data_IF_926510573131
#
_entry.id   IF_926510573131
#
_cell.length_a   1.000
_cell.length_b   1.000
_cell.length_c   1.000
_cell.angle_alpha   90.00
_cell.angle_beta   90.00
_cell.angle_gamma   90.00
#
_symmetry.space_group_name_H-M   'P 1'
#
loop_
_entity.id
_entity.type
_entity.pdbx_description
1 polymer ?
#
# COMPACT_ATOMS: atom_id res chain seq x y z
N UNK A 1 2.29 34.90 3.92
CA UNK A 1 1.61 33.64 3.62
C UNK A 1 0.41 33.98 2.89
N UNK A 2 -0.02 33.60 1.69
CA UNK A 2 -1.08 33.46 1.11
C UNK A 2 -2.29 32.50 1.69
N UNK A 3 -3.29 33.49 2.50
CA UNK A 3 -4.24 32.70 2.94
C UNK A 3 -4.67 31.82 2.12
N UNK A 4 -5.10 30.53 2.27
CA UNK A 4 -5.54 29.47 1.33
C UNK A 4 -7.41 30.19 1.76
N UNK A 5 -7.99 29.58 0.86
CA UNK A 5 -9.78 29.46 1.12
C UNK A 5 -9.73 28.88 1.72
N UNK A 6 -11.21 29.37 2.86
CA UNK A 6 -11.50 27.77 4.08
C UNK A 6 -11.95 27.02 3.07
N UNK A 7 -12.89 27.05 1.64
CA UNK A 7 -13.50 25.88 1.12
C UNK A 7 -12.37 24.95 1.12
N UNK A 8 -11.30 25.25 0.25
CA UNK A 8 -10.04 24.56 -0.09
C UNK A 8 -9.66 23.62 0.90
N UNK A 9 -9.98 24.14 2.35
CA UNK A 9 -9.68 23.14 3.42
C UNK A 9 -10.47 22.27 3.77
N UNK A 10 -11.54 22.36 4.01
CA UNK A 10 -12.79 21.73 3.79
C UNK A 10 -13.04 20.67 2.84
N UNK A 11 -12.99 20.82 1.64
CA UNK A 11 -12.37 20.25 0.63
C UNK A 11 -11.65 18.82 0.67
N UNK A 12 -10.25 19.86 1.46
CA UNK A 12 -9.12 18.83 1.39
C UNK A 12 -9.44 17.78 2.79
N UNK A 13 -10.14 18.06 3.25
CA UNK A 13 -10.31 17.41 4.98
C UNK A 13 -11.44 16.33 4.72
N UNK A 14 -12.21 16.57 3.95
CA UNK A 14 -13.59 15.48 3.08
C UNK A 14 -12.85 14.42 2.20
N UNK A 15 -11.75 15.00 1.39
CA UNK A 15 -11.31 14.28 0.32
C UNK A 15 -10.26 13.03 1.35
N UNK A 16 -9.42 13.79 2.53
CA UNK A 16 -8.65 12.53 3.88
C UNK A 16 -9.43 11.79 4.00
N UNK A 17 -10.89 12.28 4.79
CA UNK A 17 -11.81 11.02 5.34
C UNK A 17 -12.44 10.21 4.18
N UNK A 18 -12.33 10.62 3.25
CA UNK A 18 -12.84 9.73 2.12
C UNK A 18 -11.17 8.54 1.96
N UNK A 19 -10.38 8.65 2.55
CA UNK A 19 -9.19 7.31 2.32
C UNK A 19 -8.45 7.74 1.38
N UNK A 20 -8.48 8.95 0.60
CA UNK A 20 -7.79 9.63 -0.76
C UNK A 20 -6.09 9.41 -0.10
N UNK A 21 -5.50 9.51 -1.12
CA UNK A 21 -3.89 9.86 -0.46
C UNK A 21 -3.92 11.33 -0.45
N UNK A 22 -2.29 11.34 0.45
CA UNK A 22 -1.82 13.31 0.26
C UNK A 22 -1.73 13.52 -1.19
N UNK A 23 -0.89 12.65 -1.68
CA UNK A 23 -0.46 13.29 -3.48
C UNK A 23 -1.85 13.57 -3.91
N UNK A 24 -2.77 12.65 -4.08
CA UNK A 24 -4.31 12.96 -4.80
C UNK A 24 -4.96 14.20 -4.60
N UNK A 25 -5.08 14.39 -2.64
CA UNK A 25 -5.02 15.85 -2.43
C UNK A 25 -4.88 16.92 -2.99
N UNK A 26 -3.38 16.89 -2.73
CA UNK A 26 -2.28 17.86 -3.62
C UNK A 26 -2.86 18.26 -4.46
N UNK A 27 -2.98 17.28 -5.92
CA UNK A 27 -3.05 17.46 -7.05
C UNK A 27 -4.47 18.13 -7.45
N UNK A 28 -5.67 17.55 -6.34
CA UNK A 28 -7.27 18.39 -6.62
C UNK A 28 -7.17 19.56 -6.43
N UNK A 29 -7.04 20.01 -5.14
CA UNK A 29 -7.23 21.56 -3.65
C UNK A 29 -5.84 22.35 -4.39
N UNK A 30 -5.00 21.69 -5.54
CA UNK A 30 -3.02 22.61 -5.42
C UNK A 30 -2.53 22.87 -3.72
N UNK A 31 -3.23 22.80 -2.61
CA UNK A 31 -2.04 22.79 -1.73
C UNK A 31 -0.71 21.90 -1.44
N UNK A 32 0.25 22.35 -1.17
CA UNK A 32 1.41 21.95 -0.97
C UNK A 32 0.90 20.23 0.25
N UNK A 33 2.20 19.29 -0.09
CA UNK A 33 2.24 18.09 0.38
C UNK A 33 2.26 18.40 1.90
N UNK A 34 3.12 19.80 2.42
CA UNK A 34 3.10 19.86 3.66
C UNK A 34 1.46 20.47 4.51
N UNK A 35 1.06 21.24 3.62
CA UNK A 35 0.08 22.01 4.06
C UNK A 35 -1.20 20.48 4.19
N UNK A 36 -1.36 19.87 3.34
CA UNK A 36 -2.42 18.89 3.74
C UNK A 36 -2.07 17.60 4.68
N UNK A 37 -0.45 17.33 4.81
CA UNK A 37 0.13 16.55 5.95
C UNK A 37 -0.34 17.24 6.99
N UNK A 38 -0.24 18.48 7.54
CA UNK A 38 -0.59 18.80 8.66
C UNK A 38 -1.93 19.05 9.00
N UNK A 39 -3.11 19.23 8.06
CA UNK A 39 -4.65 19.14 7.84
C UNK A 39 -5.50 17.65 8.43
N UNK A 40 -4.46 16.65 7.49
CA UNK A 40 -4.42 15.17 8.38
C UNK A 40 -4.09 15.05 9.94
N UNK A 41 -3.18 15.28 9.93
CA UNK A 41 -2.58 15.46 11.96
C UNK A 41 -3.69 16.12 12.43
N UNK A 42 -4.20 17.39 12.28
CA UNK A 42 -5.13 17.73 12.95
C UNK A 42 -6.77 17.18 12.98
N UNK A 43 -7.22 17.03 12.02
CA UNK A 43 -8.56 16.98 11.64
C UNK A 43 -8.86 15.45 11.27
N UNK A 44 -7.73 14.55 11.30
CA UNK A 44 -7.99 12.75 10.59
C UNK A 44 -7.40 12.30 11.24
N UNK A 45 -7.40 12.43 12.76
CA UNK A 45 -7.00 11.51 13.81
C UNK A 45 -7.57 10.16 13.59
N UNK A 46 -6.87 8.91 13.79
CA UNK A 46 -7.17 7.47 13.45
C UNK A 46 -7.42 7.13 11.87
N UNK A 47 -7.31 8.14 11.18
CA UNK A 47 -7.00 7.51 9.90
C UNK A 47 -5.76 6.51 9.37
N UNK A 48 -5.79 5.38 9.40
CA UNK A 48 -4.73 4.74 9.22
C UNK A 48 -3.82 4.88 8.15
N UNK A 49 -2.38 5.00 8.18
CA UNK A 49 -1.21 5.38 7.52
C UNK A 49 -1.68 4.40 6.06
N UNK A 50 -1.29 4.76 5.02
CA UNK A 50 -1.64 3.84 3.95
C UNK A 50 -0.11 2.86 3.80
N UNK A 51 -0.34 1.40 3.80
CA UNK A 51 0.76 0.51 3.77
C UNK A 51 1.62 1.23 2.60
N UNK A 52 2.84 1.33 3.35
CA UNK A 52 4.05 1.92 2.67
C UNK A 52 4.73 0.07 2.05
N UNK A 53 5.30 0.62 1.11
CA UNK A 53 6.55 -0.33 0.62
C UNK A 53 5.82 -1.10 -0.73
N UNK A 54 6.42 -2.02 -1.30
CA UNK A 54 6.23 -2.87 -2.04
C UNK A 54 5.48 -4.04 -2.18
N UNK A 55 4.12 -3.97 -2.72
CA UNK A 55 2.83 -4.91 -2.29
C UNK A 55 3.67 -6.46 -2.67
N UNK A 56 3.14 -7.38 -1.62
CA UNK A 56 3.93 -8.41 -1.99
C UNK A 56 2.84 -9.14 -3.28
N UNK A 57 4.56 -9.98 -3.51
CA UNK A 57 4.21 -10.51 -4.66
C UNK A 57 3.15 -12.15 -4.78
N UNK A 58 3.78 -12.88 -3.45
CA UNK A 58 3.04 -13.53 -2.91
C UNK A 58 1.53 -13.87 -2.21
N UNK A 59 0.54 -14.34 -2.62
CA UNK A 59 -0.53 -14.91 -1.42
C UNK A 59 0.12 -15.83 0.07
N UNK A 60 -0.25 -15.52 1.17
CA UNK A 60 -0.64 -16.24 2.31
C UNK A 60 -0.23 -17.93 1.81
N UNK A 61 -1.61 -18.29 0.69
CA UNK A 61 -1.72 -19.49 0.32
C UNK A 61 -0.35 -19.67 -0.33
N UNK A 62 0.69 -19.14 -0.98
CA UNK A 62 1.69 -19.30 -1.96
C UNK A 62 3.42 -19.41 -0.89
N UNK A 63 3.11 -18.78 0.22
CA UNK A 63 3.96 -18.71 1.03
C UNK A 63 3.91 -20.16 1.89
N UNK A 64 2.62 -20.61 2.08
CA UNK A 64 2.64 -21.72 2.89
C UNK A 64 3.26 -22.82 2.16
N UNK A 65 2.82 -22.93 0.70
CA UNK A 65 3.03 -23.61 -0.07
C UNK A 65 4.35 -23.77 -0.73
N UNK A 66 4.93 -22.65 -0.71
CA UNK A 66 6.67 -22.84 -0.50
C UNK A 66 7.27 -23.66 0.33
N UNK A 67 6.67 -23.16 1.91
CA UNK A 67 7.18 -24.07 3.23
C UNK A 67 6.66 -25.58 2.94
N UNK A 68 5.87 -25.73 2.58
CA UNK A 68 5.66 -27.64 2.27
C UNK A 68 6.79 -27.95 1.66
N UNK A 69 6.60 -27.04 0.72
CA UNK A 69 7.67 -27.63 -0.42
C UNK A 69 9.05 -27.85 0.00
N UNK A 70 9.72 -26.82 1.10
CA UNK A 70 10.59 -27.27 1.51
C UNK A 70 10.74 -28.35 2.74
N UNK A 71 9.92 -28.34 3.87
CA UNK A 71 9.19 -28.96 5.16
C UNK A 71 9.25 -30.57 4.42
N UNK A 72 8.23 -30.72 3.54
CA UNK A 72 7.71 -32.08 3.88
C UNK A 72 8.18 -32.75 2.31
N UNK A 73 8.46 -32.11 1.63
CA UNK A 73 8.62 -32.37 0.01
C UNK A 73 10.67 -31.87 -0.30
N UNK A 74 11.34 -31.77 0.59
CA UNK A 74 12.60 -31.71 1.38
C UNK A 74 13.25 -30.74 0.16
N UNK A 75 12.88 -29.80 -0.88
CA UNK A 75 13.10 -29.28 -1.82
C UNK A 75 14.15 -28.24 -1.42
N UNK A 76 15.13 -28.27 -1.79
CA UNK A 76 16.67 -27.59 -0.91
C UNK A 76 16.93 -26.61 -1.67
N UNK A 77 16.47 -25.90 -3.23
CA UNK A 77 16.38 -25.24 -3.87
C UNK A 77 15.21 -24.32 -3.84
N UNK A 78 15.30 -23.11 -3.72
CA UNK A 78 14.38 -22.06 -3.81
C UNK A 78 13.97 -21.89 -5.50
N UNK A 79 14.93 -21.97 -6.46
CA UNK A 79 14.47 -22.20 -7.90
C UNK A 79 13.72 -23.33 -7.94
N UNK A 80 14.20 -24.24 -7.77
CA UNK A 80 13.20 -25.34 -8.01
C UNK A 80 11.54 -25.36 -7.33
N UNK A 81 11.40 -24.80 -5.97
CA UNK A 81 10.64 -24.18 -5.52
C UNK A 81 9.52 -23.36 -6.35
N UNK A 82 10.44 -22.30 -7.18
CA UNK A 82 9.32 -21.41 -7.80
C UNK A 82 9.39 -22.07 -8.95
N UNK A 83 10.16 -23.12 -9.22
CA UNK A 83 9.68 -23.59 -10.67
C UNK A 83 7.88 -24.53 -10.29
N UNK A 84 7.98 -25.09 -8.98
CA UNK A 84 6.89 -26.03 -8.66
C UNK A 84 5.64 -25.08 -8.12
N UNK A 85 5.98 -23.82 -7.54
CA UNK A 85 4.75 -22.96 -7.91
C UNK A 85 4.16 -22.74 -9.08
N UNK A 86 5.48 -22.25 -9.28
CA UNK A 86 4.90 -21.89 -11.13
C UNK A 86 3.78 -22.66 -11.98
N UNK A 87 4.05 -23.80 -11.87
CA UNK A 87 3.54 -25.16 -12.14
C UNK A 87 2.44 -25.28 -11.75
N UNK A 88 1.84 -24.96 -10.49
CA UNK A 88 0.94 -25.71 -10.11
C UNK A 88 0.02 -24.41 -9.64
N UNK A 89 0.18 -23.45 -9.62
CA UNK A 89 -0.29 -21.80 -9.33
C UNK A 89 -0.29 -20.78 -10.60
N UNK A 90 0.23 -20.86 -11.52
CA UNK A 90 0.81 -20.05 -12.56
C UNK A 90 1.65 -18.46 -12.24
N UNK A 91 1.88 -18.68 -10.88
CA UNK A 91 2.88 -17.78 -10.52
C UNK A 91 4.03 -17.40 -10.72
N UNK A 92 4.75 -17.20 -11.58
CA UNK A 92 6.06 -16.99 -11.54
C UNK A 92 6.95 -15.55 -10.42
N UNK A 93 7.61 -15.98 -9.86
CA UNK A 93 8.37 -15.79 -8.76
C UNK A 93 9.60 -14.99 -9.19
N UNK A 94 10.12 -14.72 -10.58
CA UNK A 94 11.46 -14.28 -11.35
C UNK A 94 11.04 -12.28 -11.26
#
# INVERSE_FOLDING_TARGET
MKQVSQDTVVQAISLLQQGKSVREVERVTGLSKSAVGRLRKTHCFGLGKPKGGRPKLLSAADERYCVRQVTKNCISSATKVGKELEKDTGRKCD
#
